data_IF_297379711025
#
_entry.id   IF_297379711025
#
_cell.length_a   1.000
_cell.length_b   1.000
_cell.length_c   1.000
_cell.angle_alpha   90.00
_cell.angle_beta   90.00
_cell.angle_gamma   90.00
#
_symmetry.space_group_name_H-M   'P 1'
#
loop_
_entity.id
_entity.type
_entity.pdbx_description
1 polymer ?
#
# COMPACT_ATOMS: atom_id res chain seq x y z
N UNK A 1 18.43 -17.65 8.26
CA UNK A 1 18.68 -19.76 8.13
C UNK A 1 17.49 -19.59 9.24
N UNK A 2 17.62 -19.18 10.60
CA UNK A 2 16.96 -19.46 11.25
C UNK A 2 15.28 -20.10 11.93
N UNK A 3 14.95 -19.68 10.58
CA UNK A 3 12.98 -20.47 10.33
C UNK A 3 13.21 -21.40 9.51
N UNK A 4 14.43 -21.94 8.88
CA UNK A 4 13.92 -23.13 7.70
C UNK A 4 14.41 -24.07 8.60
N UNK A 5 14.11 -24.28 9.84
CA UNK A 5 14.92 -25.85 10.30
C UNK A 5 14.65 -26.90 9.66
N UNK A 6 13.22 -26.77 8.95
CA UNK A 6 13.08 -28.15 8.38
C UNK A 6 13.78 -28.03 6.63
N UNK A 7 14.15 -27.26 6.04
CA UNK A 7 14.59 -26.79 4.50
C UNK A 7 15.70 -26.97 4.36
N UNK A 8 16.73 -26.76 5.50
CA UNK A 8 18.01 -26.42 5.69
C UNK A 8 18.65 -27.90 5.17
N UNK A 9 18.16 -28.87 5.29
CA UNK A 9 18.91 -30.07 5.05
C UNK A 9 18.83 -30.40 3.28
N UNK A 10 17.63 -30.28 3.22
CA UNK A 10 17.42 -30.45 1.60
C UNK A 10 18.13 -29.54 0.65
N UNK A 11 18.16 -28.22 1.13
CA UNK A 11 19.21 -27.41 0.61
C UNK A 11 20.82 -27.46 0.40
N UNK A 12 21.21 -28.06 1.60
CA UNK A 12 22.36 -28.53 1.72
C UNK A 12 22.84 -29.49 0.89
N UNK A 13 21.95 -30.35 0.57
CA UNK A 13 22.54 -31.14 -0.42
C UNK A 13 22.43 -31.24 -1.91
N UNK A 14 21.82 -29.87 -2.30
CA UNK A 14 21.65 -29.75 -3.15
C UNK A 14 23.20 -28.49 -3.89
N UNK A 15 23.88 -27.95 -3.13
CA UNK A 15 24.30 -26.82 -3.06
C UNK A 15 26.09 -27.53 -2.54
N UNK A 16 25.79 -28.29 -2.20
CA UNK A 16 27.57 -29.24 -1.83
C UNK A 16 28.64 -28.53 -2.19
N UNK A 17 28.44 -27.79 -3.30
CA UNK A 17 30.29 -26.73 -4.04
C UNK A 17 29.96 -25.22 -3.53
N UNK A 18 28.57 -24.95 -2.79
CA UNK A 18 28.87 -23.53 -2.44
C UNK A 18 29.27 -23.89 -0.85
N UNK A 19 30.49 -22.55 -0.75
CA UNK A 19 30.79 -22.03 0.69
C UNK A 19 29.86 -21.85 1.47
N UNK A 20 29.38 -22.14 2.54
CA UNK A 20 28.82 -21.64 3.84
C UNK A 20 29.63 -21.04 4.83
N UNK A 21 29.10 -19.95 5.09
CA UNK A 21 30.14 -19.10 5.93
C UNK A 21 28.78 -18.24 6.77
N UNK A 22 29.52 -18.27 8.30
CA UNK A 22 28.59 -17.56 9.57
C UNK A 22 28.27 -16.01 9.52
N UNK A 23 29.45 -15.68 9.45
CA UNK A 23 29.38 -14.40 9.09
C UNK A 23 28.85 -13.55 8.05
N UNK A 24 28.24 -13.14 8.07
CA UNK A 24 27.14 -12.09 6.51
C UNK A 24 28.64 -10.65 6.14
N UNK A 25 29.63 -10.12 7.21
CA UNK A 25 29.98 -9.35 6.79
C UNK A 25 31.43 -9.75 6.07
N UNK A 26 31.77 -11.20 5.79
CA UNK A 26 32.90 -11.59 4.90
C UNK A 26 32.29 -11.68 3.71
N UNK A 27 30.89 -11.98 3.59
CA UNK A 27 30.68 -11.78 1.97
C UNK A 27 30.48 -10.52 1.80
N UNK A 28 30.24 -9.32 1.82
CA UNK A 28 30.52 -8.10 1.90
C UNK A 28 32.46 -7.34 1.34
N UNK A 29 32.72 -8.47 1.63
CA UNK A 29 34.94 -8.33 1.97
C UNK A 29 35.31 -8.81 0.73
N UNK A 30 34.12 -10.06 0.70
CA UNK A 30 35.04 -11.61 -0.40
C UNK A 30 35.37 -10.41 -2.03
N UNK A 31 36.57 -10.65 -2.00
CA UNK A 31 36.77 -10.15 -3.51
C UNK A 31 36.20 -11.18 -4.60
N UNK A 32 36.16 -12.67 -4.15
CA UNK A 32 35.37 -13.25 -5.21
C UNK A 32 33.12 -12.95 -5.69
N UNK A 33 33.69 -12.05 -4.58
CA UNK A 33 31.87 -11.90 -4.71
C UNK A 33 31.65 -10.16 -5.13
N UNK A 34 30.79 -10.75 -6.21
CA UNK A 34 30.38 -9.20 -6.96
C UNK A 34 29.55 -8.39 -6.84
N UNK A 35 28.06 -9.37 -6.39
CA UNK A 35 27.03 -9.27 -6.13
C UNK A 35 26.80 -9.57 -4.71
N UNK A 36 25.82 -9.11 -3.92
CA UNK A 36 25.33 -9.42 -2.73
C UNK A 36 24.09 -9.18 -2.21
N UNK A 37 23.39 -10.64 -2.47
CA UNK A 37 22.27 -10.88 -2.29
C UNK A 37 21.77 -10.54 -1.06
N UNK A 38 20.63 -9.55 -0.09
CA UNK A 38 19.99 -10.19 0.94
C UNK A 38 19.10 -10.38 0.77
N UNK A 39 18.25 -11.66 2.05
CA UNK A 39 16.93 -11.94 1.99
C UNK A 39 16.63 -11.97 3.12
N UNK A 40 17.43 -11.86 4.07
CA UNK A 40 17.38 -12.47 5.64
C UNK A 40 16.39 -11.14 6.47
N UNK A 41 15.74 -9.89 5.89
CA UNK A 41 14.98 -9.40 6.61
C UNK A 41 15.27 -8.79 8.00
N UNK A 42 14.57 -8.00 8.39
CA UNK A 42 14.63 -7.07 9.41
C UNK A 42 15.65 -5.81 8.66
N UNK A 43 16.04 -4.42 10.17
CA UNK A 43 16.47 -3.55 9.16
C UNK A 43 17.81 -3.47 9.62
N UNK A 44 18.66 -3.54 10.93
CA UNK A 44 19.60 -3.27 11.65
C UNK A 44 20.81 -3.84 11.06
N UNK A 45 20.97 -5.42 10.85
CA UNK A 45 22.16 -6.01 10.26
C UNK A 45 21.79 -6.35 8.26
N UNK A 46 20.80 -6.03 7.95
CA UNK A 46 20.27 -5.49 6.44
C UNK A 46 21.27 -3.99 6.01
N UNK A 47 21.05 -3.41 7.18
CA UNK A 47 21.87 -1.93 6.81
C UNK A 47 22.93 -2.05 6.77
N UNK A 48 23.72 -2.78 8.07
CA UNK A 48 25.12 -2.91 7.96
C UNK A 48 25.56 -3.42 7.05
N UNK A 49 25.33 -4.88 6.45
CA UNK A 49 25.52 -5.48 5.16
C UNK A 49 25.40 -4.45 4.25
N UNK A 50 24.39 -3.52 3.93
CA UNK A 50 24.31 -3.63 2.27
C UNK A 50 25.29 -1.87 2.81
N UNK A 51 25.48 -1.38 3.60
CA UNK A 51 26.63 -0.51 3.76
C UNK A 51 28.14 -0.87 3.51
N UNK A 52 28.43 -1.77 4.10
CA UNK A 52 29.90 -2.62 3.88
C UNK A 52 30.02 -3.01 2.31
N UNK A 53 28.80 -3.70 2.09
CA UNK A 53 28.76 -3.94 0.63
C UNK A 53 28.60 -2.69 -0.49
N UNK A 54 28.32 -1.87 -0.49
CA UNK A 54 28.51 -0.69 -1.41
C UNK A 54 29.94 -0.03 -0.50
N UNK A 55 30.21 0.03 0.24
CA UNK A 55 31.62 0.41 0.39
C UNK A 55 32.85 -0.20 -0.46
N UNK A 56 33.01 -1.30 -0.47
CA UNK A 56 33.25 -2.02 -0.95
C UNK A 56 33.23 -2.37 -2.84
N UNK A 57 32.73 -1.36 -2.81
CA UNK A 57 32.25 -1.57 -4.31
C UNK A 57 31.31 -2.63 -5.02
N UNK A 58 30.74 -3.91 -4.14
CA UNK A 58 29.81 -4.73 -4.41
C UNK A 58 28.53 -4.29 -5.20
N UNK A 59 27.97 -4.97 -6.07
CA UNK A 59 26.37 -4.69 -6.31
C UNK A 59 25.63 -4.91 -5.12
N UNK A 60 24.47 -4.40 -4.24
CA UNK A 60 23.08 -4.88 -3.82
C UNK A 60 22.05 -5.35 -4.30
N UNK A 61 21.54 -6.52 -3.64
CA UNK A 61 19.74 -6.47 -4.21
C UNK A 61 19.80 -7.01 -3.21
N UNK A 62 18.18 -6.66 -3.19
CA UNK A 62 17.31 -6.66 -1.64
C UNK A 62 15.72 -7.37 -2.07
N UNK A 63 15.31 -8.05 -1.18
CA UNK A 63 13.58 -8.04 -1.34
C UNK A 63 13.10 -7.01 0.35
N UNK A 64 13.84 -6.48 0.87
CA UNK A 64 13.97 -6.03 1.69
C UNK A 64 12.96 -4.80 1.92
N UNK A 65 11.54 -4.51 2.26
CA UNK A 65 11.26 -3.36 1.68
C UNK A 65 11.39 -2.38 3.14
N UNK A 66 11.63 -3.00 3.95
CA UNK A 66 11.81 -2.34 5.15
C UNK A 66 13.48 -1.44 5.48
N UNK A 67 14.17 -2.10 4.83
CA UNK A 67 15.63 -1.52 4.53
C UNK A 67 15.16 -0.13 3.74
N UNK A 68 14.63 -0.69 2.46
CA UNK A 68 14.52 0.42 1.27
C UNK A 68 13.73 1.71 1.82
N UNK A 69 12.66 1.28 2.62
CA UNK A 69 12.13 2.78 2.80
C UNK A 69 12.59 3.22 4.07
N UNK A 70 13.12 3.00 4.93
CA UNK A 70 14.42 3.62 5.91
C UNK A 70 15.62 4.37 5.48
N UNK A 71 15.76 3.99 4.54
CA UNK A 71 17.46 4.33 4.27
C UNK A 71 18.00 4.51 2.89
N UNK A 72 16.70 4.27 1.72
CA UNK A 72 16.91 4.73 0.44
C UNK A 72 17.86 5.54 -0.26
N UNK A 73 17.77 6.96 0.62
CA UNK A 73 18.08 7.97 0.27
C UNK A 73 20.44 7.67 0.30
N UNK A 74 20.47 7.26 1.61
CA UNK A 74 21.47 6.96 1.91
C UNK A 74 22.65 5.69 1.08
N UNK A 75 21.77 5.06 0.81
CA UNK A 75 22.35 3.87 0.29
C UNK A 75 21.91 4.35 -1.45
N UNK A 76 21.16 4.97 -1.63
CA UNK A 76 21.61 5.47 -3.06
C UNK A 76 22.50 6.47 -3.13
N UNK A 77 22.50 7.23 -2.77
CA UNK A 77 24.16 8.20 -2.65
C UNK A 77 25.09 7.12 -2.11
N UNK A 78 25.27 6.16 -1.76
CA UNK A 78 26.60 5.26 -1.68
C UNK A 78 26.89 4.83 -2.79
N UNK A 79 25.65 4.37 -3.32
CA UNK A 79 25.83 2.89 -4.62
C UNK A 79 25.73 4.30 -5.67
N UNK A 80 25.75 5.35 -6.08
CA UNK A 80 26.22 6.15 -6.96
C UNK A 80 27.75 6.39 -6.79
N UNK A 81 28.17 6.96 -5.65
CA UNK A 81 29.51 7.24 -5.01
C UNK A 81 30.18 5.87 -5.47
N UNK A 82 30.26 5.41 -5.29
CA UNK A 82 30.97 4.02 -5.44
C UNK A 82 30.49 3.15 -6.84
N UNK A 83 29.65 3.57 -7.87
CA UNK A 83 29.37 3.20 -8.99
C UNK A 83 28.80 1.95 -8.93
N UNK A 84 27.93 1.36 -8.20
CA UNK A 84 27.66 -0.17 -8.18
C UNK A 84 26.19 0.31 -7.99
N UNK A 85 25.37 -0.50 -8.18
CA UNK A 85 23.91 -1.14 -8.21
C UNK A 85 22.87 -1.38 -6.77
N UNK A 86 21.86 -0.94 -6.53
CA UNK A 86 21.38 -1.50 -6.07
C UNK A 86 20.04 -2.05 -6.33
N UNK A 87 19.74 -3.31 -6.39
CA UNK A 87 18.44 -3.32 -7.20
C UNK A 87 17.65 -4.12 -6.00
N UNK A 88 16.30 -3.72 -6.22
CA UNK A 88 15.30 -3.63 -4.93
C UNK A 88 13.70 -4.13 -5.83
N UNK A 89 13.63 -4.63 -7.17
CA UNK A 89 12.41 -4.85 -7.74
C UNK A 89 11.51 -5.50 -6.51
N UNK A 90 12.10 -6.65 -6.09
CA UNK A 90 11.13 -7.72 -4.90
C UNK A 90 10.52 -7.09 -3.70
N UNK A 91 11.02 -5.60 -3.43
CA UNK A 91 10.22 -4.98 -2.13
C UNK A 91 9.38 -4.21 -2.39
N UNK A 92 8.38 -4.32 -3.56
CA UNK A 92 7.47 -3.81 -3.66
C UNK A 92 6.20 -4.79 -4.87
N UNK A 93 5.39 -4.87 -4.41
CA UNK A 93 4.55 -5.72 -5.62
C UNK A 93 5.21 -7.14 -5.85
N UNK A 94 5.71 -7.58 -5.41
CA UNK A 94 6.58 -9.09 -5.19
C UNK A 94 6.73 -9.29 -6.84
N UNK A 95 6.00 -9.95 -7.92
CA UNK A 95 5.95 -10.28 -9.02
C UNK A 95 5.88 -9.15 -10.61
N UNK A 96 5.40 -8.08 -9.78
CA UNK A 96 5.00 -7.29 -10.71
C UNK A 96 6.34 -6.18 -10.96
N UNK A 97 7.00 -5.72 -12.07
CA UNK A 97 8.09 -4.93 -12.21
C UNK A 97 7.95 -3.56 -12.07
N UNK A 98 7.12 -3.48 -10.87
CA UNK A 98 6.86 -1.84 -11.24
C UNK A 98 8.22 -0.82 -10.54
N UNK A 99 9.16 -1.46 -9.97
CA UNK A 99 10.20 -0.86 -9.73
C UNK A 99 11.28 -0.05 -11.04
N UNK A 100 11.72 -1.14 -11.96
CA UNK A 100 11.83 -1.16 -13.34
C UNK A 100 10.98 -0.52 -14.15
N UNK A 101 9.69 -0.63 -14.25
CA UNK A 101 8.95 0.28 -14.98
C UNK A 101 9.34 1.76 -14.77
N UNK A 102 8.84 2.39 -13.58
CA UNK A 102 9.01 3.78 -12.89
C UNK A 102 10.43 3.91 -13.23
N UNK A 103 11.38 3.47 -13.10
CA UNK A 103 12.68 3.97 -13.22
C UNK A 103 12.79 3.84 -14.31
N UNK A 104 13.04 3.02 -15.63
CA UNK A 104 12.97 3.02 -16.86
C UNK A 104 12.48 2.93 -18.21
N UNK A 105 11.09 2.53 -17.77
CA UNK A 105 9.69 2.84 -18.74
C UNK A 105 9.12 3.65 -18.53
N UNK A 106 9.27 4.39 -17.60
CA UNK A 106 8.42 5.56 -17.67
C UNK A 106 9.44 6.94 -17.22
N UNK A 107 10.89 6.71 -17.52
CA UNK A 107 12.13 7.63 -17.11
C UNK A 107 11.83 9.07 -18.28
N UNK A 108 11.21 9.19 -19.35
CA UNK A 108 10.71 10.05 -20.26
C UNK A 108 9.79 11.08 -19.59
N UNK A 109 8.60 10.76 -18.43
CA UNK A 109 7.89 11.56 -18.37
C UNK A 109 7.99 11.82 -16.82
N UNK A 110 6.97 12.77 -16.69
CA UNK A 110 6.39 13.29 -14.97
C UNK A 110 5.42 12.11 -14.40
N UNK A 111 5.98 11.59 -13.49
CA UNK A 111 4.75 10.63 -13.05
C UNK A 111 3.81 11.73 -11.31
N UNK A 112 2.53 11.82 -12.41
CA UNK A 112 1.58 12.67 -11.52
C UNK A 112 1.06 12.14 -10.25
N UNK A 113 1.14 10.60 -10.71
CA UNK A 113 0.30 9.70 -9.25
C UNK A 113 0.15 8.59 -9.55
N UNK A 114 -0.24 7.54 -8.21
CA UNK A 114 -0.21 6.54 -8.72
C UNK A 114 -1.16 5.99 -7.51
N UNK A 115 -1.79 4.93 -8.09
CA UNK A 115 -2.82 4.25 -7.09
C UNK A 115 -2.86 2.54 -7.10
N UNK A 116 -2.77 2.11 -6.38
CA UNK A 116 -1.86 0.34 -6.23
C UNK A 116 -2.75 -0.31 -4.87
N UNK A 117 -2.79 -1.67 -5.27
CA UNK A 117 -3.28 -2.81 -4.31
C UNK A 117 -1.87 -3.32 -3.96
N UNK A 118 -1.53 -3.18 -3.03
CA UNK A 118 0.16 -3.05 -2.69
C UNK A 118 -0.10 -4.48 -1.35
N UNK A 119 -0.95 -4.33 -0.49
CA UNK A 119 -1.44 -5.53 0.15
C UNK A 119 -2.27 -6.64 -0.54
N UNK A 120 -1.91 -8.39 -0.90
CA UNK A 120 -2.24 -8.98 -1.01
C UNK A 120 -3.58 -9.67 -0.05
N UNK A 121 -2.96 -9.64 1.18
CA UNK A 121 -3.70 -10.30 2.02
C UNK A 121 -4.93 -9.24 2.55
N UNK A 122 -4.46 -8.04 2.32
CA UNK A 122 -5.98 -6.92 2.48
C UNK A 122 -6.75 -7.25 1.25
N UNK A 123 -6.08 -7.39 -0.10
CA UNK A 123 -7.42 -7.66 -0.98
C UNK A 123 -7.87 -8.82 -0.80
N UNK A 124 -7.08 -9.97 -0.35
CA UNK A 124 -8.12 -11.54 -0.52
C UNK A 124 -9.06 -11.25 0.60
N UNK A 125 -9.04 -10.31 1.37
CA UNK A 125 -9.78 -10.47 2.86
C UNK A 125 -11.31 -9.64 2.35
N UNK A 126 -11.21 -8.35 1.75
CA UNK A 126 -11.94 -7.76 1.01
C UNK A 126 -12.91 -8.76 -0.29
N UNK A 127 -11.65 -9.41 -0.88
CA UNK A 127 -12.85 -10.06 -2.04
C UNK A 127 -13.35 -11.10 -1.48
N UNK A 128 -13.08 -11.87 -0.47
CA UNK A 128 -13.65 -12.87 0.32
C UNK A 128 -15.32 -12.55 0.81
N UNK A 129 -15.35 -11.19 1.50
CA UNK A 129 -16.19 -10.15 2.35
C UNK A 129 -17.25 -10.04 1.47
N UNK A 130 -16.59 -9.79 0.04
CA UNK A 130 -17.67 -9.02 -1.17
C UNK A 130 -18.52 -10.47 -1.68
N UNK A 131 -17.41 -11.34 -2.09
CA UNK A 131 -18.24 -12.69 -2.53
C UNK A 131 -18.91 -13.22 -1.77
N UNK A 132 -18.71 -13.97 -0.87
CA UNK A 132 -18.80 -15.21 0.03
C UNK A 132 -20.05 -14.27 0.98
N UNK A 133 -20.15 -12.89 1.09
CA UNK A 133 -20.46 -12.29 2.13
C UNK A 133 -20.10 -12.54 3.85
N UNK A 134 -18.68 -12.77 4.00
CA UNK A 134 -17.93 -13.19 4.96
C UNK A 134 -18.15 -11.91 5.86
N UNK A 135 -18.22 -12.30 7.52
CA UNK A 135 -17.35 -11.21 8.10
C UNK A 135 -15.89 -10.79 8.25
N UNK A 136 -15.38 -10.29 8.60
CA UNK A 136 -14.11 -9.72 8.72
C UNK A 136 -13.07 -10.82 9.08
N UNK A 137 -13.34 -10.93 10.69
CA UNK A 137 -12.65 -12.21 10.76
C UNK A 137 -13.01 -13.73 10.93
N UNK A 138 -14.28 -13.69 9.75
CA UNK A 138 -14.26 -15.09 9.21
C UNK A 138 -13.55 -14.89 8.01
N UNK A 139 -12.98 -14.02 6.85
CA UNK A 139 -12.72 -13.86 5.70
C UNK A 139 -10.65 -13.82 5.85
N UNK A 140 -10.27 -13.09 7.42
CA UNK A 140 -9.22 -13.33 8.11
C UNK A 140 -8.74 -15.08 8.30
N UNK A 141 -9.49 -15.04 9.15
CA UNK A 141 -9.06 -16.56 9.42
C UNK A 141 -9.04 -17.66 8.17
N UNK A 142 -9.40 -17.35 6.95
CA UNK A 142 -9.70 -18.07 5.93
C UNK A 142 -8.46 -17.59 5.06
N UNK A 143 -8.20 -16.48 5.29
CA UNK A 143 -6.75 -16.16 4.58
C UNK A 143 -5.49 -16.64 5.30
N UNK A 144 -5.61 -17.27 6.68
CA UNK A 144 -4.74 -17.68 7.56
C UNK A 144 -4.66 -19.10 7.33
N UNK A 145 -5.74 -19.77 7.10
CA UNK A 145 -5.63 -21.18 6.80
C UNK A 145 -4.99 -21.58 5.20
N UNK A 146 -4.99 -20.92 4.52
CA UNK A 146 -4.98 -20.63 3.18
C UNK A 146 -3.32 -20.24 2.85
N UNK A 147 -2.81 -19.58 4.06
CA UNK A 147 -1.38 -18.74 4.13
C UNK A 147 -1.40 -17.79 3.29
N UNK A 148 -2.12 -17.13 2.99
CA UNK A 148 -2.04 -15.88 2.76
C UNK A 148 -1.92 -14.82 3.92
N UNK A 149 -2.27 -14.96 5.01
CA UNK A 149 -2.02 -13.89 6.27
C UNK A 149 -1.14 -14.62 7.22
N UNK A 150 0.03 -14.45 8.35
CA UNK A 150 0.48 -15.26 9.22
C UNK A 150 -0.40 -14.70 10.53
N UNK A 151 0.25 -15.93 11.07
CA UNK A 151 -0.56 -15.56 12.63
C UNK A 151 -0.92 -14.61 13.49
N UNK A 152 -0.13 -13.52 13.47
CA UNK A 152 0.12 -12.16 13.59
C UNK A 152 -0.04 -11.56 12.36
N UNK A 153 -1.38 -11.44 12.19
CA UNK A 153 -1.42 -10.55 10.46
C UNK A 153 -1.28 -9.31 10.74
N UNK A 154 -1.06 -8.60 11.96
CA UNK A 154 -1.20 -6.95 12.45
C UNK A 154 -0.34 -6.35 11.71
N UNK A 155 0.43 -6.11 11.39
CA UNK A 155 0.97 -5.70 9.92
C UNK A 155 0.55 -5.39 8.73
N UNK A 156 -0.20 -6.40 8.69
CA UNK A 156 -1.31 -6.32 7.21
C UNK A 156 -2.13 -5.35 7.02
N UNK A 157 -2.97 -6.18 7.98
CA UNK A 157 -4.46 -5.49 8.30
C UNK A 157 -4.50 -3.89 8.53
N UNK A 158 -3.47 -3.53 9.83
CA UNK A 158 -3.20 -2.19 9.98
C UNK A 158 -2.76 -1.27 8.90
N UNK A 159 -2.88 -1.89 7.98
CA UNK A 159 -2.33 -1.01 6.73
C UNK A 159 -0.58 -0.38 6.72
N UNK A 160 -0.03 -0.78 7.48
CA UNK A 160 1.40 -0.54 8.05
C UNK A 160 2.30 -0.88 6.47
N UNK A 161 1.89 -2.25 6.01
CA UNK A 161 2.46 -3.41 4.98
C UNK A 161 2.58 -2.16 3.56
N UNK A 162 1.48 -2.27 3.28
CA UNK A 162 1.11 -0.97 2.27
C UNK A 162 1.52 0.59 2.29
N UNK A 163 1.87 0.71 3.25
CA UNK A 163 2.72 2.49 3.90
C UNK A 163 4.12 2.09 3.62
N UNK A 164 4.66 1.39 3.78
CA UNK A 164 5.95 1.27 3.36
C UNK A 164 6.06 1.07 2.21
N UNK A 165 5.83 0.56 1.38
CA UNK A 165 5.34 -0.08 -0.26
C UNK A 165 4.89 1.40 -1.01
N UNK A 166 4.26 2.22 -0.02
CA UNK A 166 3.61 3.49 -1.14
C UNK A 166 4.73 4.41 -0.93
N UNK A 167 5.58 4.56 0.28
CA UNK A 167 6.87 5.27 0.46
C UNK A 167 8.03 5.21 -0.34
N UNK A 168 8.14 3.98 -0.72
CA UNK A 168 9.31 3.14 -1.74
C UNK A 168 8.40 3.82 -2.81
N UNK A 169 7.62 3.77 -3.46
CA UNK A 169 7.15 4.00 -4.35
C UNK A 169 6.94 5.81 -4.58
N UNK A 170 6.46 6.13 -3.73
CA UNK A 170 7.00 8.04 -3.57
C UNK A 170 8.36 7.90 -3.79
N UNK A 171 9.13 7.76 -3.17
CA UNK A 171 10.58 7.88 -3.68
C UNK A 171 11.11 7.79 -4.97
N UNK A 172 10.33 6.65 -5.53
CA UNK A 172 10.93 6.54 -7.04
C UNK A 172 10.13 7.57 -7.84
N UNK A 173 8.54 7.80 -8.25
CA UNK A 173 8.00 8.74 -8.36
C UNK A 173 8.10 9.79 -8.60
N UNK A 174 7.90 10.44 -7.39
CA UNK A 174 8.05 12.04 -7.14
C UNK A 174 9.54 12.70 -7.05
N UNK A 175 10.95 11.95 -7.05
CA UNK A 175 12.09 11.86 -6.45
C UNK A 175 12.62 12.68 -5.23
N UNK A 176 11.50 12.15 -4.77
CA UNK A 176 11.57 12.55 -3.25
C UNK A 176 11.94 11.71 -2.00
N UNK A 177 13.05 11.64 -1.30
CA UNK A 177 12.93 10.94 -0.30
C UNK A 177 11.72 10.95 0.45
N UNK A 178 10.81 10.38 1.18
CA UNK A 178 9.61 10.00 1.16
C UNK A 178 9.77 8.33 2.38
N UNK A 179 9.97 8.97 4.02
CA UNK A 179 9.62 7.61 4.61
C UNK A 179 8.58 7.31 5.06
N UNK A 180 7.99 6.60 5.64
CA UNK A 180 6.65 5.90 6.19
C UNK A 180 5.77 6.33 7.11
N UNK A 181 6.90 7.73 7.59
CA UNK A 181 5.94 8.87 8.65
C UNK A 181 5.30 9.89 7.76
N UNK A 182 5.22 9.69 6.54
CA UNK A 182 4.95 10.84 5.44
C UNK A 182 3.48 10.39 4.61
N UNK A 183 3.12 9.14 5.14
CA UNK A 183 2.91 8.57 4.53
C UNK A 183 1.20 8.20 5.30
N UNK A 184 -0.07 8.79 5.51
CA UNK A 184 -1.33 8.56 6.79
C UNK A 184 -1.47 6.93 5.79
N UNK A 185 -2.21 6.43 6.89
CA UNK A 185 -2.53 5.12 6.56
C UNK A 185 -3.59 4.85 7.63
N UNK A 186 -4.15 3.75 7.39
CA UNK A 186 -5.78 2.81 8.09
C UNK A 186 -5.66 1.64 7.85
N UNK A 187 -5.94 0.96 8.72
CA UNK A 187 -6.49 -0.53 8.68
C UNK A 187 -7.82 -0.53 7.95
N UNK A 188 -7.94 -1.96 8.11
CA UNK A 188 -8.85 -2.49 7.15
C UNK A 188 -10.04 -3.18 7.65
N UNK A 189 -9.70 -3.64 9.39
CA UNK A 189 -10.85 -4.20 10.09
C UNK A 189 -11.98 -3.86 11.15
N UNK A 190 -12.11 -2.13 10.28
CA UNK A 190 -13.26 -1.72 11.01
C UNK A 190 -14.75 -1.94 9.40
N UNK A 191 -14.45 -2.66 8.17
CA UNK A 191 -15.27 -2.66 7.12
C UNK A 191 -16.08 -3.73 8.13
N UNK A 192 -17.57 -3.26 7.60
CA UNK A 192 -18.45 -4.37 7.60
C UNK A 192 -19.09 -4.89 6.59
N UNK A 193 -19.69 -6.08 6.19
CA UNK A 193 -19.80 -6.55 4.94
C UNK A 193 -21.30 -5.60 4.27
N UNK A 194 -22.09 -5.35 5.56
CA UNK A 194 -23.30 -3.97 4.83
C UNK A 194 -22.26 -2.85 3.97
N UNK A 195 -21.42 -2.52 4.44
CA UNK A 195 -20.59 -1.61 3.69
C UNK A 195 -20.09 -1.87 2.62
N UNK A 196 -19.90 -2.81 2.12
CA UNK A 196 -19.28 -3.49 1.03
C UNK A 196 -20.88 -3.54 0.01
N UNK A 197 -22.23 -3.94 0.61
CA UNK A 197 -23.29 -4.02 -0.02
C UNK A 197 -23.79 -2.80 -0.30
N UNK A 198 -24.10 -1.59 0.70
CA UNK A 198 -24.05 -0.04 0.52
C UNK A 198 -23.26 0.17 -0.96
N UNK A 199 -22.05 -0.10 -1.08
CA UNK A 199 -21.29 0.51 -2.04
C UNK A 199 -21.39 -0.40 -3.25
N UNK A 200 -22.25 -1.55 -3.54
CA UNK A 200 -22.45 -2.49 -4.46
C UNK A 200 -23.74 -1.84 -5.06
N UNK A 201 -24.75 -1.03 -4.19
CA UNK A 201 -25.57 -0.73 -4.61
C UNK A 201 -25.51 0.22 -5.12
N UNK A 202 -24.25 1.23 -4.77
CA UNK A 202 -23.74 2.87 -5.44
C UNK A 202 -22.91 2.94 -6.09
N UNK A 203 -22.40 1.57 -7.29
CA UNK A 203 -22.02 0.69 -8.48
C UNK A 203 -20.39 1.12 -7.50
N UNK A 204 -19.99 1.23 -6.56
CA UNK A 204 -18.58 1.29 -6.14
C UNK A 204 -17.90 -0.35 -5.67
N UNK A 205 -16.45 -0.53 -5.92
CA UNK A 205 -16.04 -1.92 -4.93
C UNK A 205 -15.19 -1.40 -4.11
N UNK A 206 -15.23 -1.90 -2.83
CA UNK A 206 -14.06 -1.83 -1.77
C UNK A 206 -12.85 -2.18 -2.19
N UNK A 207 -11.35 -1.54 -1.79
CA UNK A 207 -10.28 -1.65 -2.17
C UNK A 207 -9.08 -1.63 -1.03
N UNK A 208 -8.15 -2.18 -0.48
CA UNK A 208 -7.77 -1.43 0.12
C UNK A 208 -6.70 -0.56 -0.74
N UNK A 209 -6.68 0.82 -0.99
CA UNK A 209 -5.53 1.22 -1.58
C UNK A 209 -4.29 2.36 -1.10
N UNK A 210 -3.43 2.19 -1.75
CA UNK A 210 -2.21 2.90 -1.81
C UNK A 210 -2.07 4.01 -2.67
N UNK A 211 -2.13 5.38 -2.43
CA UNK A 211 -2.25 6.10 -3.10
C UNK A 211 -1.27 7.15 -3.15
N UNK A 212 -0.67 8.10 -4.06
CA UNK A 212 0.94 9.19 -4.17
C UNK A 212 0.14 10.05 -5.46
N UNK A 213 0.41 11.09 -4.74
CA UNK A 213 -0.02 12.25 -5.63
C UNK A 213 1.16 13.60 -5.39
N UNK A 214 0.89 13.84 -6.45
CA UNK A 214 2.16 14.76 -6.16
C UNK A 214 1.71 16.27 -7.09
N UNK A 215 1.09 17.46 -6.77
CA UNK A 215 0.74 18.61 -6.86
C UNK A 215 1.97 19.81 -6.46
N UNK A 216 2.44 19.91 -7.59
CA UNK A 216 3.57 21.66 -7.68
C UNK A 216 4.37 21.29 -6.21
N UNK A 217 4.21 21.84 -5.36
CA UNK A 217 4.77 22.23 -4.04
C UNK A 217 4.42 20.74 -3.17
N UNK A 218 3.27 19.73 -3.12
CA UNK A 218 3.02 18.93 -1.90
C UNK A 218 3.00 17.76 -2.58
N UNK A 219 3.23 16.70 -1.70
CA UNK A 219 3.01 15.57 -1.74
C UNK A 219 2.05 14.96 -0.83
N UNK A 220 1.13 14.14 -1.71
CA UNK A 220 0.07 13.79 -0.79
C UNK A 220 0.68 12.06 -0.95
N UNK A 221 0.57 11.35 0.29
CA UNK A 221 0.88 9.64 0.49
C UNK A 221 -0.21 8.95 1.38
N UNK A 222 -1.02 7.95 0.89
CA UNK A 222 -1.89 7.14 1.96
C UNK A 222 -2.12 5.90 1.61
N UNK A 223 -2.66 5.16 2.08
CA UNK A 223 -2.95 3.82 2.61
C UNK A 223 -4.17 3.37 3.04
N UNK A 224 -5.14 3.17 2.84
CA UNK A 224 -6.76 2.94 3.26
C UNK A 224 -7.49 2.13 2.77
N UNK A 225 -8.16 1.80 3.00
CA UNK A 225 -9.89 1.36 2.55
C UNK A 225 -10.03 2.42 2.12
N UNK A 226 -10.71 2.05 -0.05
CA UNK A 226 -11.36 3.24 -0.72
C UNK A 226 -12.36 2.61 -1.45
N UNK A 227 -13.70 3.02 -1.70
CA UNK A 227 -14.18 2.79 -2.96
C UNK A 227 -13.98 3.37 -3.97
N UNK A 228 -13.84 2.30 -5.12
CA UNK A 228 -13.96 2.60 -6.50
C UNK A 228 -14.77 2.79 -7.53
N UNK A 229 -15.15 3.16 -8.61
CA UNK A 229 -16.17 2.61 -9.41
C UNK A 229 -15.66 1.74 -10.09
N UNK A 230 -16.80 0.81 -10.07
CA UNK A 230 -17.18 -0.67 -10.65
C UNK A 230 -16.50 -0.93 -11.98
N UNK A 231 -16.36 0.40 -12.31
CA UNK A 231 -15.41 0.37 -14.45
C UNK A 231 -14.04 0.60 -13.98
N UNK A 232 -13.45 0.97 -12.93
CA UNK A 232 -12.40 1.08 -12.31
C UNK A 232 -11.86 0.28 -12.94
N UNK A 233 -10.05 0.14 -13.53
CA UNK A 233 -9.31 -0.87 -13.65
C UNK A 233 -9.06 -1.33 -12.24
N UNK A 234 -8.72 -0.95 -11.29
CA UNK A 234 -8.93 -1.60 -9.98
C UNK A 234 -9.80 -2.57 -9.55
N UNK A 235 -10.89 -2.43 -10.02
CA UNK A 235 -11.80 -2.68 -9.41
C UNK A 235 -11.71 -4.21 -10.23
N UNK A 236 -11.54 -5.00 -10.86
CA UNK A 236 -11.31 -5.56 -11.18
C UNK A 236 -10.42 -6.79 -10.77
N UNK A 237 -9.13 -6.21 -9.73
CA UNK A 237 -8.04 -6.94 -9.00
C UNK A 237 -8.70 -7.46 -7.81
N UNK A 238 -8.45 -9.01 -8.48
CA UNK A 238 -9.61 -9.89 -6.54
C UNK A 238 -8.32 -10.97 -6.21
N UNK A 239 -8.83 -11.21 -5.29
CA UNK A 239 -8.48 -12.25 -4.17
C UNK A 239 -6.91 -11.78 -4.00
N UNK A 240 -6.12 -12.22 -3.60
CA UNK A 240 -4.03 -12.08 -3.06
C UNK A 240 -3.55 -11.04 -4.40
N UNK A 241 -4.16 -10.99 -5.65
CA UNK A 241 -3.53 -9.98 -6.71
C UNK A 241 -3.06 -8.71 -6.22
N UNK A 242 -1.99 -8.30 -6.74
CA UNK A 242 -1.76 -6.69 -6.25
C UNK A 242 -2.27 -6.20 -7.96
N UNK A 243 -1.76 -5.13 -7.92
CA UNK A 243 -2.01 -4.31 -8.71
C UNK A 243 -1.33 -2.56 -8.64
N UNK A 244 -0.60 -1.80 -9.83
CA UNK A 244 -0.59 -0.62 -9.43
C UNK A 244 -0.55 0.35 -10.94
N UNK A 245 -1.60 1.16 -11.01
CA UNK A 245 -1.70 1.66 -11.84
C UNK A 245 -1.04 3.55 -11.63
N UNK A 246 -0.15 3.71 -12.74
CA UNK A 246 0.52 4.59 -12.58
C UNK A 246 0.19 5.68 -13.88
N UNK A 247 -0.05 7.07 -13.76
CA UNK A 247 -0.49 7.95 -14.03
C UNK A 247 0.40 8.95 -14.36
N UNK A 248 1.46 9.29 -15.54
CA UNK A 248 1.99 9.87 -15.92
C UNK A 248 2.04 11.02 -17.13
N UNK A 249 2.64 11.87 -17.59
CA UNK A 249 2.12 13.45 -18.32
C UNK A 249 1.77 13.07 -19.58
N UNK A 250 2.56 12.14 -20.25
CA UNK A 250 2.67 11.85 -21.97
C UNK A 250 1.69 10.79 -22.39
N UNK A 251 2.05 9.58 -21.33
CA UNK A 251 1.38 8.22 -21.43
C UNK A 251 0.04 7.99 -20.92
N UNK A 252 -0.25 8.62 -19.45
CA UNK A 252 -1.82 9.07 -19.23
C UNK A 252 -1.76 7.55 -17.85
N UNK A 253 -2.84 7.32 -18.18
CA UNK A 253 -2.57 5.55 -16.98
C UNK A 253 -2.20 4.67 -17.57
N UNK A 254 -1.08 3.96 -16.82
CA UNK A 254 -0.78 2.61 -17.02
C UNK A 254 -1.21 1.91 -15.78
N UNK A 255 -1.39 0.13 -15.95
CA UNK A 255 -1.83 -0.34 -15.28
C UNK A 255 -0.94 -1.36 -15.23
N UNK A 256 -0.21 -2.34 -14.16
CA UNK A 256 0.46 -3.87 -13.88
C UNK A 256 -0.16 -4.22 -12.47
N UNK A 257 -0.55 -5.73 -12.85
CA UNK A 257 -1.18 -6.38 -12.16
C UNK A 257 -0.65 -8.11 -12.15
N UNK A 258 -0.63 -8.08 -11.12
CA UNK A 258 -0.01 -9.77 -11.08
C UNK A 258 0.25 -10.07 -9.37
N UNK A 259 0.68 -11.19 -8.85
CA UNK A 259 1.13 -11.95 -7.66
C UNK A 259 1.69 -10.61 -7.13
N UNK A 260 1.72 -10.65 -6.12
CA UNK A 260 2.21 -9.30 -4.79
C UNK A 260 2.96 -9.78 -3.90
N UNK A 261 3.62 -11.73 -3.85
CA UNK A 261 3.84 -12.05 -3.46
C UNK A 261 4.32 -13.49 -3.49
N UNK A 262 5.20 -14.17 -2.61
CA UNK A 262 5.56 -16.18 -2.92
C UNK A 262 6.96 -16.12 -3.78
N UNK A 263 7.03 -17.03 -3.42
CA UNK A 263 8.60 -17.42 -3.38
C UNK A 263 8.81 -17.25 -4.93
N UNK A 264 8.29 -17.88 -5.67
CA UNK A 264 8.90 -17.65 -7.21
C UNK A 264 8.61 -16.03 -8.05
N UNK A 265 7.38 -15.39 -7.23
CA UNK A 265 7.38 -14.05 -7.87
C UNK A 265 8.83 -13.21 -7.32
N UNK A 266 8.90 -13.36 -5.77
CA UNK A 266 10.14 -12.84 -5.59
C UNK A 266 11.23 -13.54 -5.92
N UNK A 267 11.40 -14.42 -5.97
CA UNK A 267 12.81 -14.74 -6.50
C UNK A 267 12.93 -14.38 -8.04
N UNK A 268 12.24 -14.54 -9.22
CA UNK A 268 11.72 -14.04 -10.48
C UNK A 268 12.37 -12.31 -10.03
N UNK A 269 12.06 -11.48 -9.20
CA UNK A 269 12.17 -10.16 -9.46
C UNK A 269 13.91 -10.00 -8.87
N UNK A 270 14.51 -10.61 -7.86
CA UNK A 270 15.87 -10.64 -7.46
C UNK A 270 16.48 -11.27 -8.45
N UNK A 271 16.12 -11.77 -8.89
CA UNK A 271 16.88 -12.89 -10.24
C UNK A 271 16.88 -12.00 -11.54
N UNK A 272 15.92 -10.85 -11.68
CA UNK A 272 15.79 -10.03 -12.59
C UNK A 272 17.01 -8.82 -12.11
N UNK A 273 16.94 -8.31 -11.09
CA UNK A 273 18.08 -7.18 -10.87
C UNK A 273 19.51 -7.87 -10.99
N UNK A 274 19.65 -8.59 -10.43
CA UNK A 274 20.67 -9.54 -10.81
C UNK A 274 21.48 -10.19 -12.01
N UNK A 275 20.38 -10.22 -13.12
CA UNK A 275 20.85 -10.02 -14.20
C UNK A 275 21.00 -8.73 -15.27
N UNK A 276 20.34 -7.90 -14.72
CA UNK A 276 20.94 -6.86 -14.70
C UNK A 276 21.90 -6.24 -14.65
N UNK A 277 22.09 -6.40 -13.27
CA UNK A 277 23.70 -6.33 -12.79
C UNK A 277 25.00 -6.64 -14.03
N UNK A 278 24.53 -8.38 -13.87
CA UNK A 278 25.37 -8.61 -15.03
C UNK A 278 25.45 -8.55 -16.41
N UNK A 279 24.75 -7.32 -16.89
CA UNK A 279 24.49 -7.05 -18.15
C UNK A 279 25.48 -5.69 -18.12
N UNK A 280 25.78 -5.34 -17.14
CA UNK A 280 26.25 -3.49 -16.82
C UNK A 280 25.64 -2.57 -16.91
N UNK A 281 24.18 -3.07 -16.36
CA UNK A 281 23.32 -2.01 -16.09
C UNK A 281 23.66 -1.30 -14.92
N UNK A 282 23.86 0.17 -14.63
CA UNK A 282 23.94 0.76 -13.62
C UNK A 282 23.37 2.23 -13.34
N UNK A 283 22.34 1.94 -12.46
CA UNK A 283 21.25 3.30 -12.79
C UNK A 283 21.42 4.36 -11.81
N UNK A 284 21.79 5.21 -12.51
CA UNK A 284 20.99 6.45 -11.38
C UNK A 284 19.91 6.84 -10.83
N UNK A 285 20.11 6.58 -9.60
CA UNK A 285 18.75 6.95 -9.04
C UNK A 285 18.01 8.14 -9.17
N UNK A 286 19.06 9.60 -9.74
CA UNK A 286 18.44 10.74 -10.17
C UNK A 286 19.22 11.77 -9.05
N UNK A 287 19.24 12.55 -8.87
CA UNK A 287 18.83 13.40 -7.86
C UNK A 287 18.01 13.65 -6.90
N UNK A 288 17.78 12.61 -5.80
CA UNK A 288 17.07 13.19 -4.99
C UNK A 288 17.05 14.34 -4.34
N UNK A 289 16.09 15.54 -5.38
CA UNK A 289 15.84 17.01 -5.13
C UNK A 289 15.51 16.98 -3.60
N UNK A 290 16.35 17.93 -2.65
CA UNK A 290 16.14 18.29 -1.46
C UNK A 290 14.83 19.74 -1.51
N UNK A 291 13.65 18.77 -2.07
CA UNK A 291 12.40 19.79 -2.27
C UNK A 291 12.00 19.24 -0.75
N UNK A 292 12.04 20.38 -0.11
CA UNK A 292 11.03 20.50 0.96
C UNK A 292 9.38 20.24 0.85
N UNK A 293 9.18 19.21 0.15
CA UNK A 293 7.72 19.50 -0.26
C UNK A 293 7.14 18.54 1.29
N UNK A 294 5.78 19.62 1.72
CA UNK A 294 5.25 19.27 2.71
C UNK A 294 4.52 17.82 2.30
N UNK A 295 4.49 17.01 3.32
CA UNK A 295 3.58 15.84 3.12
C UNK A 295 2.64 16.32 4.16
N UNK A 296 1.26 16.40 3.22
CA UNK A 296 -0.17 16.68 4.11
C UNK A 296 -1.24 15.86 3.63
N UNK A 297 -1.74 15.10 4.54
CA UNK A 297 -2.94 14.13 4.23
C UNK A 297 -3.53 15.17 4.49
N UNK A 298 -4.07 16.27 5.25
CA UNK A 298 -5.05 17.27 5.30
C UNK A 298 -6.03 17.97 4.10
N UNK A 299 -5.35 18.23 3.26
CA UNK A 299 -6.07 18.73 2.43
C UNK A 299 -6.40 17.63 1.28
N UNK A 300 -6.15 16.31 1.35
CA UNK A 300 -6.62 15.27 0.76
C UNK A 300 -7.72 15.10 -0.12
N UNK A 301 -8.69 15.81 -0.91
CA UNK A 301 -9.99 15.87 -1.18
C UNK A 301 -10.58 14.80 -2.12
N UNK A 302 -11.99 14.37 -1.89
CA UNK A 302 -12.81 13.10 -2.43
C UNK A 302 -13.96 13.03 -2.04
N UNK A 303 -14.88 11.94 -2.62
CA UNK A 303 -16.11 11.89 -2.02
C UNK A 303 -16.00 11.39 -1.30
N UNK A 304 -17.41 11.06 -0.10
CA UNK A 304 -16.63 10.46 0.89
C UNK A 304 -18.31 9.92 1.28
N UNK A 305 -17.77 8.12 1.59
CA UNK A 305 -19.05 7.29 2.13
C UNK A 305 -18.96 7.47 3.43
N UNK A 306 -20.31 7.90 4.28
CA UNK A 306 -20.61 7.63 6.07
C UNK A 306 -21.73 6.94 5.83
N UNK A 307 -21.65 5.89 6.68
CA UNK A 307 -22.79 5.10 7.31
C UNK A 307 -22.74 5.44 9.08
N UNK A 308 -23.94 5.82 9.10
CA UNK A 308 -24.55 6.11 10.93
C UNK A 308 -25.52 5.18 10.96
N UNK A 309 -25.27 5.08 12.31
CA UNK A 309 -26.54 4.28 13.04
C UNK A 309 -27.58 5.65 14.02
N UNK A 310 -28.73 5.56 13.32
CA UNK A 310 -29.52 6.75 13.80
C UNK A 310 -31.12 6.31 14.20
N UNK A 311 -31.43 7.03 15.21
CA UNK A 311 -33.01 7.03 15.70
C UNK A 311 -33.95 7.27 14.62
N UNK A 312 -34.71 6.36 14.72
CA UNK A 312 -35.80 6.31 13.76
C UNK A 312 -36.94 7.40 14.02
N UNK A 313 -36.54 8.59 14.03
CA UNK A 313 -37.50 9.57 14.16
C UNK A 313 -37.68 10.94 13.26
N UNK A 314 -38.89 11.25 13.31
CA UNK A 314 -38.76 12.55 12.40
C UNK A 314 -38.24 13.41 12.77
N UNK A 315 -37.22 13.93 11.72
CA UNK A 315 -35.97 15.34 11.62
C UNK A 315 -35.10 15.10 11.94
N UNK A 316 -34.68 13.63 12.40
CA UNK A 316 -33.19 13.53 12.63
C UNK A 316 -32.32 13.21 11.01
N UNK A 317 -33.17 13.34 10.17
CA UNK A 317 -32.27 13.41 8.31
C UNK A 317 -32.14 15.08 7.87
N UNK A 318 -32.87 15.84 8.72
CA UNK A 318 -32.80 17.00 8.72
C UNK A 318 -31.86 17.89 9.95
N UNK A 319 -31.41 16.97 10.99
CA UNK A 319 -30.63 17.39 11.64
C UNK A 319 -29.33 17.37 11.38
N UNK A 320 -28.71 16.01 10.52
CA UNK A 320 -27.66 15.78 10.09
C UNK A 320 -27.31 16.58 8.74
N UNK A 321 -28.56 16.94 7.92
CA UNK A 321 -28.68 18.07 6.76
C UNK A 321 -28.65 19.30 7.11
N UNK A 322 -28.38 19.70 8.22
CA UNK A 322 -28.20 20.80 8.01
C UNK A 322 -26.66 21.03 9.10
N UNK A 323 -26.48 20.20 9.89
CA UNK A 323 -25.03 20.45 10.07
C UNK A 323 -23.74 19.96 9.05
N UNK A 324 -24.14 19.21 8.11
CA UNK A 324 -23.59 18.99 6.91
C UNK A 324 -23.45 20.32 5.74
N UNK A 325 -24.40 20.84 5.88
CA UNK A 325 -24.68 22.36 5.31
C UNK A 325 -24.14 23.17 5.84
N UNK A 326 -24.13 23.30 7.07
CA UNK A 326 -23.12 24.09 8.06
C UNK A 326 -21.27 23.46 7.62
N UNK A 327 -20.99 22.94 7.50
CA UNK A 327 -19.96 22.60 7.11
C UNK A 327 -19.59 22.77 5.67
N UNK A 328 -20.48 23.03 4.98
CA UNK A 328 -20.70 23.38 3.25
C UNK A 328 -20.29 22.04 2.36
N UNK A 329 -20.65 20.94 3.49
CA UNK A 329 -20.71 19.87 2.20
C UNK A 329 -22.13 19.30 1.84
N UNK A 330 -22.02 18.77 0.69
CA UNK A 330 -23.14 18.51 -0.19
C UNK A 330 -23.01 17.06 -0.15
N UNK A 331 -24.66 16.35 -0.22
CA UNK A 331 -24.83 15.52 -0.39
C UNK A 331 -25.40 15.21 -1.77
N UNK A 332 -24.58 14.25 -2.60
CA UNK A 332 -24.77 13.12 -3.79
C UNK A 332 -25.57 12.29 -3.29
N UNK A 333 -25.76 11.13 -2.43
CA UNK A 333 -26.84 10.21 -2.24
C UNK A 333 -27.40 10.08 -0.71
N UNK A 334 -27.99 9.12 -0.33
CA UNK A 334 -28.94 8.93 0.92
C UNK A 334 -29.36 7.87 0.76
N UNK A 335 -29.07 7.32 1.59
CA UNK A 335 -29.48 5.37 1.62
C UNK A 335 -30.00 5.22 2.69
N UNK A 336 -31.68 4.94 2.89
CA UNK A 336 -32.47 4.74 4.35
C UNK A 336 -32.80 3.36 4.14
N UNK A 337 -32.30 2.30 4.44
CA UNK A 337 -33.26 0.52 4.67
C UNK A 337 -34.35 0.90 5.41
N UNK A 338 -35.65 0.23 4.96
CA UNK A 338 -36.31 0.05 6.09
C UNK A 338 -36.28 -1.27 6.51
N UNK A 339 -35.60 -1.09 7.97
CA UNK A 339 -35.61 -2.47 8.43
C UNK A 339 -36.63 -3.30 8.80
N UNK A 340 -37.11 -3.97 9.87
CA UNK A 340 -38.39 -4.78 10.33
C UNK A 340 -38.66 -3.98 11.35
N UNK A 341 -39.40 -3.20 11.83
CA UNK A 341 -40.27 -2.23 12.75
C UNK A 341 -39.68 -2.76 14.12
N UNK A 342 -38.53 -3.43 14.55
CA UNK A 342 -38.42 -3.86 15.45
C UNK A 342 -37.13 -2.72 16.61
N UNK A 343 -36.45 -2.43 15.71
CA UNK A 343 -35.05 -1.43 16.15
C UNK A 343 -35.35 0.04 16.16
N UNK A 344 -35.15 0.41 17.52
CA UNK A 344 -35.29 2.06 17.39
C UNK A 344 -34.27 2.86 16.51
N UNK A 345 -33.25 1.66 16.23
CA UNK A 345 -32.00 2.46 15.12
C UNK A 345 -31.62 1.83 14.10
N UNK A 346 -31.64 2.47 12.72
CA UNK A 346 -31.79 2.39 12.17
C UNK A 346 -30.01 2.86 11.12
N UNK A 347 -29.76 2.02 9.87
CA UNK A 347 -28.63 2.52 9.47
C UNK A 347 -29.01 3.90 8.41
N UNK A 348 -28.22 4.89 8.27
CA UNK A 348 -28.06 5.82 7.40
C UNK A 348 -26.69 5.51 6.65
N UNK A 349 -26.80 5.81 5.54
CA UNK A 349 -25.85 6.04 4.57
C UNK A 349 -26.19 7.21 3.68
N UNK A 350 -24.38 8.22 3.75
CA UNK A 350 -24.96 9.08 2.92
C UNK A 350 -23.39 9.14 2.37
N UNK A 351 -23.79 10.00 0.69
CA UNK A 351 -22.32 10.30 -0.15
C UNK A 351 -22.42 11.38 0.17
N UNK A 352 -21.53 11.56 0.35
CA UNK A 352 -20.46 13.50 -0.34
C UNK A 352 -19.84 13.61 -1.03
N UNK A 353 -20.10 15.05 -1.80
CA UNK A 353 -19.21 15.33 -2.82
C UNK A 353 -17.85 15.85 -2.07
N UNK A 354 -16.91 15.96 -3.14
CA UNK A 354 -15.56 15.94 -3.01
C UNK A 354 -15.27 17.18 -1.29
N UNK A 355 -14.64 16.49 -0.61
CA UNK A 355 -14.32 17.39 0.68
C UNK A 355 -12.83 17.19 1.20
N UNK A 356 -11.82 18.25 1.49
CA UNK A 356 -10.99 17.80 2.55
C UNK A 356 -10.68 16.79 3.46
N UNK A 357 -9.68 16.46 4.28
CA UNK A 357 -9.62 15.15 4.83
C UNK A 357 -10.25 16.18 6.10
N UNK A 358 -9.30 17.71 6.66
CA UNK A 358 -9.37 17.99 7.40
C UNK A 358 -10.76 18.39 7.96
N UNK A 359 -12.04 18.98 6.95
CA UNK A 359 -13.27 19.35 7.10
C UNK A 359 -14.40 18.29 7.37
N UNK A 360 -14.01 17.01 6.67
CA UNK A 360 -14.36 15.49 7.08
C UNK A 360 -14.61 15.24 8.30
N UNK A 361 -12.97 15.24 9.27
CA UNK A 361 -12.99 14.54 10.09
C UNK A 361 -13.23 15.21 11.02
N UNK A 362 -13.91 16.42 11.47
CA UNK A 362 -14.20 17.50 12.22
C UNK A 362 -15.58 17.82 11.67
N UNK A 363 -16.32 17.32 10.58
CA UNK A 363 -17.65 17.17 10.69
C UNK A 363 -18.44 15.56 11.22
N UNK A 364 -17.47 14.46 10.82
CA UNK A 364 -17.37 13.27 11.92
C UNK A 364 -17.35 13.12 13.40
N UNK A 365 -16.83 13.80 14.02
CA UNK A 365 -16.85 14.31 15.68
C UNK A 365 -18.39 15.16 16.04
N UNK A 366 -18.67 16.06 15.22
CA UNK A 366 -19.70 16.83 15.53
C UNK A 366 -21.02 15.93 15.27
N UNK A 367 -20.92 15.05 13.91
CA UNK A 367 -21.98 13.63 13.98
C UNK A 367 -22.13 13.11 14.86
N UNK A 368 -21.22 12.85 15.43
CA UNK A 368 -20.82 11.21 16.43
C UNK A 368 -21.10 12.02 18.09
N UNK A 369 -21.40 13.43 17.68
CA UNK A 369 -21.92 14.08 18.56
C UNK A 369 -23.14 14.33 18.85
N UNK A 370 -24.23 13.96 17.91
CA UNK A 370 -25.77 14.27 18.12
C UNK A 370 -26.19 13.01 18.90
N UNK A 371 -27.37 13.43 19.51
CA UNK A 371 -28.05 12.45 20.85
C UNK A 371 -28.75 11.13 19.81
N UNK A 372 -29.16 12.10 18.31
CA UNK A 372 -29.68 11.15 17.32
C UNK A 372 -28.56 9.77 17.07
N UNK A 373 -27.46 10.09 16.93
CA UNK A 373 -26.54 8.90 16.13
C UNK A 373 -25.92 7.92 17.62
N UNK A 374 -25.92 6.87 16.99
CA UNK A 374 -25.57 5.69 18.27
C UNK A 374 -24.09 4.86 17.74
N UNK A 375 -22.90 4.99 18.48
CA UNK A 375 -22.12 4.76 17.71
C UNK A 375 -21.12 4.81 17.10
N UNK A 376 -19.72 4.53 16.93
CA UNK A 376 -18.89 5.28 15.63
C UNK A 376 -19.28 5.27 14.47
N UNK A 377 -19.23 6.19 13.69
CA UNK A 377 -19.38 6.13 12.27
C UNK A 377 -18.51 5.35 11.11
N UNK A 378 -19.11 4.70 10.23
CA UNK A 378 -17.86 4.02 9.18
C UNK A 378 -17.77 5.36 8.37
N UNK A 379 -16.36 5.85 7.74
CA UNK A 379 -16.12 6.53 7.02
C UNK A 379 -15.23 5.80 6.02
N UNK A 380 -15.59 5.75 4.58
CA UNK A 380 -14.74 5.30 3.50
C UNK A 380 -14.60 6.23 2.57
N UNK A 381 -13.55 6.52 1.67
CA UNK A 381 -12.89 7.43 0.87
C UNK A 381 -13.79 7.06 -0.26
N UNK A 382 -14.07 7.94 -1.26
CA UNK A 382 -14.31 7.59 -2.88
C UNK A 382 -13.32 8.15 -3.45
N UNK A 383 -12.71 7.11 -4.64
CA UNK A 383 -11.71 7.62 -5.40
C UNK A 383 -12.17 7.24 -7.35
N UNK A 384 -11.87 8.63 -7.74
CA UNK A 384 -12.43 8.65 -9.22
C UNK A 384 -10.94 8.09 -9.86
N UNK A 385 -10.79 6.80 -10.06
CA UNK A 385 -9.02 6.55 -10.52
C UNK A 385 -9.16 5.41 -11.57
#
# INVERSE_FOLDING_TARGET
IQRSRGLGDVYKRQVSDISVITDIQEVAKSDDVDVVVELIGGVEDAYKLAISALKNKKHFVTANKALIAAHSKELFELAKENKVHIGFEASVAGGIPIIRTIRDGLISNQINSFAGILNGTSNFIFSKMADEKLSFDTALALAQKEGFAEPDPTFDISGQDAAQKTSILATLSFFQNSSMENVYFEGIDKISPDDIDYGKQLNFVLKPLSVGMQNKDQITLGSFPAFVKTDSLLASIQNENNAVLVNAENVGGTMYSGPGAGAKPTANSVLSDVIDIARGKIFDYGKFVEQNLSSSFDNFSCDRYLKLQVNDKPGVVAKISTLLAKNNLSIDNLIQKELERSDDQIPLVIVLSNSDETTIQDTIKELEGLDEVSGPLTHIRILDI
#
